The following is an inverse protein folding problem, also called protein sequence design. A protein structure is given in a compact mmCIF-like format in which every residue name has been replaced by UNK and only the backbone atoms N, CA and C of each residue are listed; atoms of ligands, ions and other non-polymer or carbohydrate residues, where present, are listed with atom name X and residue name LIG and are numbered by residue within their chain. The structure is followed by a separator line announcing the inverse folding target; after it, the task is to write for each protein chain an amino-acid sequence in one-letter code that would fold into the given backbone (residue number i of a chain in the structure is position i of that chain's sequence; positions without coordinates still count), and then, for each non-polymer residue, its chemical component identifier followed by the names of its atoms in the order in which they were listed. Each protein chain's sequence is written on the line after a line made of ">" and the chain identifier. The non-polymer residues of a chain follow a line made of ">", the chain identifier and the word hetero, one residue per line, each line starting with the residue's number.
data_IF_815849285425
#
_entry.id   IF_815849285425
#
_cell.length_a   1.000
_cell.length_b   1.000
_cell.length_c   1.000
_cell.angle_alpha   90.00
_cell.angle_beta   90.00
_cell.angle_gamma   90.00
#
_symmetry.space_group_name_H-M   'P 1'
#
loop_
_entity.id
_entity.type
_entity.pdbx_description
1 polymer ?
#
# COMPACT_ATOMS: atom_id res chain seq x y z
N UNK A 1 -2.29 -34.23 5.38
CA UNK A 1 -1.60 -32.91 5.68
C UNK A 1 -2.82 -31.89 5.22
N UNK A 2 -3.09 -30.75 6.48
CA UNK A 2 -3.46 -29.15 5.87
C UNK A 2 -2.16 -28.61 5.01
N UNK A 3 -2.66 -28.23 4.32
CA UNK A 3 -2.05 -27.25 3.69
C UNK A 3 -2.12 -26.13 4.64
N UNK A 4 -0.98 -25.55 5.13
CA UNK A 4 -0.51 -24.69 5.47
C UNK A 4 -0.96 -23.26 4.36
N UNK A 5 -1.66 -22.68 4.50
CA UNK A 5 -2.60 -21.52 3.30
C UNK A 5 -1.60 -20.56 3.17
N UNK A 6 -0.60 -20.58 2.27
CA UNK A 6 0.27 -19.77 2.31
C UNK A 6 -0.75 -18.18 1.80
N UNK A 7 0.32 -16.81 2.51
CA UNK A 7 0.05 -15.84 2.44
C UNK A 7 -1.29 -15.55 0.58
N UNK A 8 -0.22 -16.02 -0.29
CA UNK A 8 -0.88 -16.02 -1.53
C UNK A 8 -2.11 -16.59 -1.75
N UNK A 9 -2.41 -17.07 -1.27
CA UNK A 9 -3.52 -17.96 -1.41
C UNK A 9 -5.04 -17.88 -0.86
N UNK A 10 -4.65 -16.54 0.25
CA UNK A 10 -5.85 -15.54 0.90
C UNK A 10 -5.88 -14.64 -0.22
N UNK A 11 -4.98 -14.43 -1.43
CA UNK A 11 -5.18 -12.87 -1.89
C UNK A 11 -5.47 -13.02 -3.48
N UNK A 12 -5.79 -14.76 -3.61
CA UNK A 12 -6.10 -14.68 -4.96
C UNK A 12 -8.09 -14.29 -4.82
N UNK A 13 -8.50 -14.36 -6.09
CA UNK A 13 -9.95 -13.64 -6.26
C UNK A 13 -10.36 -13.67 -7.77
N UNK A 14 -11.34 -14.28 -7.76
CA UNK A 14 -11.54 -14.85 -9.42
C UNK A 14 -11.52 -13.38 -10.46
N UNK A 15 -10.87 -13.66 -11.63
CA UNK A 15 -11.61 -12.21 -12.08
C UNK A 15 -12.79 -12.22 -13.33
N UNK A 16 -13.72 -11.67 -13.55
CA UNK A 16 -15.13 -11.45 -13.59
C UNK A 16 -15.41 -11.29 -14.97
N UNK A 17 -14.53 -11.19 -15.85
CA UNK A 17 -14.11 -10.80 -17.09
C UNK A 17 -13.65 -12.36 -17.67
N UNK A 18 -12.39 -13.27 -17.56
CA UNK A 18 -12.52 -14.33 -17.98
C UNK A 18 -11.84 -15.73 -16.83
N UNK A 19 -12.59 -15.40 -15.96
CA UNK A 19 -12.71 -16.59 -14.51
C UNK A 19 -11.58 -17.03 -13.96
N UNK A 20 -10.14 -16.49 -14.34
CA UNK A 20 -8.88 -16.95 -14.12
C UNK A 20 -8.51 -16.45 -12.38
N UNK A 21 -7.96 -17.28 -11.82
CA UNK A 21 -7.40 -16.69 -10.51
C UNK A 21 -6.45 -15.58 -10.85
N UNK A 22 -6.28 -14.28 -9.79
CA UNK A 22 -5.39 -13.30 -10.18
C UNK A 22 -5.69 -12.40 -8.53
N UNK A 23 -4.31 -11.83 -8.47
CA UNK A 23 -4.69 -10.85 -6.87
C UNK A 23 -5.45 -10.43 -7.08
N UNK A 24 -5.99 -10.02 -5.84
CA UNK A 24 -7.17 -8.88 -4.89
C UNK A 24 -6.67 -7.82 -5.12
N UNK A 25 -5.44 -7.47 -5.44
CA UNK A 25 -4.36 -5.95 -5.13
C UNK A 25 -4.18 -6.23 -6.50
N UNK A 26 -4.93 -6.60 -7.88
CA UNK A 26 -4.31 -5.70 -9.31
C UNK A 26 -5.47 -5.19 -9.28
N UNK A 27 -5.15 -4.14 -10.30
CA UNK A 27 -6.22 -3.00 -11.06
C UNK A 27 -6.67 -3.59 -12.29
N UNK A 28 -5.66 -4.68 -12.59
CA UNK A 28 -6.00 -4.97 -14.42
C UNK A 28 -5.66 -6.41 -14.30
N UNK A 29 -6.67 -7.17 -14.84
CA UNK A 29 -6.12 -8.34 -15.21
C UNK A 29 -5.07 -8.97 -16.17
N UNK A 30 -4.17 -9.87 -15.59
CA UNK A 30 -2.86 -9.84 -16.80
C UNK A 30 -3.22 -11.05 -17.87
N UNK A 31 -4.25 -11.92 -17.74
CA UNK A 31 -4.30 -12.38 -18.95
C UNK A 31 -5.28 -11.51 -19.60
N UNK A 32 -6.63 -11.25 -19.29
CA UNK A 32 -7.42 -10.39 -19.98
C UNK A 32 -7.65 -9.16 -20.25
N UNK A 33 -7.01 -8.31 -19.44
CA UNK A 33 -6.36 -6.66 -19.63
C UNK A 33 -7.72 -6.12 -19.19
N UNK A 34 -9.13 -6.98 -18.78
CA UNK A 34 -10.27 -5.89 -17.90
C UNK A 34 -9.73 -5.76 -16.92
N UNK A 35 -10.05 -4.65 -16.51
CA UNK A 35 -10.71 -3.51 -15.38
C UNK A 35 -11.15 -4.70 -13.99
N UNK A 36 -10.55 -4.87 -12.83
CA UNK A 36 -10.17 -5.15 -11.78
C UNK A 36 -10.58 -4.12 -10.72
N UNK A 37 -11.34 -4.51 -9.50
CA UNK A 37 -11.37 -3.68 -8.42
C UNK A 37 -11.13 -4.06 -7.44
N UNK A 38 -9.70 -3.72 -7.18
CA UNK A 38 -8.95 -3.92 -6.34
C UNK A 38 -9.63 -3.83 -4.75
N UNK A 39 -9.43 -5.03 -3.94
CA UNK A 39 -9.90 -4.52 -2.54
C UNK A 39 -9.31 -3.64 -1.88
N UNK A 40 -7.67 -3.22 -2.45
CA UNK A 40 -6.84 -2.06 -1.49
C UNK A 40 -7.22 -0.77 -2.71
N UNK A 41 -8.10 0.09 -1.76
CA UNK A 41 -7.94 1.14 -2.24
C UNK A 41 -6.54 1.97 -2.16
N UNK A 42 -6.09 3.03 -2.82
CA UNK A 42 -4.74 3.17 -3.03
C UNK A 42 -5.27 4.77 -2.51
N UNK A 43 -3.92 4.85 -0.98
CA UNK A 43 -3.68 5.92 -0.26
C UNK A 43 -4.61 7.44 -0.77
N UNK A 44 -5.30 7.84 -0.59
CA UNK A 44 -5.81 9.21 -1.08
C UNK A 44 -4.60 10.22 -1.27
N UNK A 45 -4.26 10.81 -2.22
CA UNK A 45 -3.52 12.05 -2.60
C UNK A 45 -3.10 13.21 -1.43
N UNK A 46 -4.50 13.44 -1.05
CA UNK A 46 -4.42 14.53 -0.19
C UNK A 46 -4.26 14.33 1.28
N UNK A 47 -4.26 13.01 1.85
CA UNK A 47 -4.34 12.51 3.06
C UNK A 47 -2.87 12.10 2.91
N UNK A 48 -1.77 11.33 1.67
CA UNK A 48 -0.61 11.49 1.85
C UNK A 48 -0.21 12.32 1.93
N UNK A 49 -0.10 13.43 1.31
CA UNK A 49 0.65 14.71 1.46
C UNK A 49 0.87 15.54 2.78
N UNK A 50 -0.34 15.44 3.31
CA UNK A 50 -0.63 15.78 5.01
C UNK A 50 0.05 15.30 5.81
N UNK A 51 0.21 13.81 5.54
CA UNK A 51 1.24 13.14 6.49
C UNK A 51 2.22 13.06 6.07
N UNK A 52 3.01 13.47 4.95
CA UNK A 52 4.39 13.58 4.43
C UNK A 52 4.72 14.96 5.48
N UNK A 53 3.74 16.16 5.07
CA UNK A 53 4.20 17.24 5.34
C UNK A 53 4.84 17.32 7.05
N UNK A 54 3.74 16.43 8.14
CA UNK A 54 3.51 16.45 9.22
C UNK A 54 5.37 15.56 9.58
N UNK A 55 5.58 14.59 8.98
CA UNK A 55 6.47 13.99 9.31
C UNK A 55 7.55 14.66 9.02
N UNK A 56 7.91 15.24 7.95
CA UNK A 56 8.68 16.44 7.73
C UNK A 56 9.06 17.30 8.30
N UNK A 57 8.32 18.11 9.36
CA UNK A 57 7.60 18.98 10.19
C UNK A 57 8.04 18.91 11.75
N UNK A 58 7.79 17.12 12.14
CA UNK A 58 8.71 16.86 13.34
C UNK A 58 9.46 16.25 13.11
N UNK A 59 10.25 15.58 12.28
CA UNK A 59 11.92 15.39 11.88
C UNK A 59 12.18 16.30 11.96
N UNK A 60 11.92 17.49 10.97
CA UNK A 60 13.03 18.96 11.43
C UNK A 60 13.16 19.71 12.56
N UNK A 61 11.78 19.68 13.19
CA UNK A 61 12.31 20.06 14.63
C UNK A 61 12.53 19.47 15.46
N UNK A 62 13.10 17.50 15.63
CA UNK A 62 13.76 17.11 16.25
C UNK A 62 14.99 16.84 16.15
N UNK A 63 15.48 17.42 14.71
CA UNK A 63 17.08 17.26 14.15
C UNK A 63 17.41 19.01 14.92
N UNK A 64 16.67 20.33 14.42
CA UNK A 64 17.32 21.19 15.17
C UNK A 64 17.36 21.08 16.67
N UNK A 65 16.21 20.54 17.43
CA UNK A 65 16.66 20.20 18.75
C UNK A 65 18.07 19.50 19.49
N UNK A 66 18.24 18.22 18.80
CA UNK A 66 19.28 17.91 18.46
C UNK A 66 20.99 18.76 18.26
N UNK A 67 20.85 19.50 17.18
CA UNK A 67 21.88 20.47 16.80
C UNK A 67 22.08 21.82 17.83
N UNK A 68 20.56 21.77 18.37
CA UNK A 68 21.48 22.96 19.68
C UNK A 68 21.50 22.36 20.88
N UNK A 69 21.46 21.24 21.19
CA UNK A 69 21.74 20.62 22.20
C UNK A 69 23.24 19.97 22.47
N UNK A 70 23.60 19.84 20.83
CA UNK A 70 24.68 19.95 21.03
C UNK A 70 25.50 21.09 20.61
N UNK A 71 25.18 22.37 20.55
CA UNK A 71 25.71 24.04 20.39
C UNK A 71 25.95 24.41 21.60
N UNK A 72 24.98 24.50 22.65
CA UNK A 72 25.14 24.08 23.56
C UNK A 72 25.97 23.43 25.35
#
# INVERSE_FOLDING_TARGET
>A
MKKSKTGYEKHLTTCPHCNRDVLDHMAVCPFCQGKLEPYYKPMETEKARRVRNFLTIVLMAIALVIILSKLI
#
